data_IF_722364556031
#
_entry.id   IF_722364556031
#
_cell.length_a   1.000
_cell.length_b   1.000
_cell.length_c   1.000
_cell.angle_alpha   90.00
_cell.angle_beta   90.00
_cell.angle_gamma   90.00
#
_symmetry.space_group_name_H-M   'P 1'
#
loop_
_entity.id
_entity.type
_entity.pdbx_description
1 polymer ?
#
# COMPACT_ATOMS: atom_id res chain seq x y z
N UNK A 1 34.14 18.64 10.05
CA UNK A 1 32.97 17.65 10.69
C UNK A 1 32.04 17.50 10.01
N UNK A 2 31.88 16.90 9.19
CA UNK A 2 30.53 16.18 8.36
C UNK A 2 29.36 16.04 9.42
N UNK A 3 28.02 17.09 9.54
CA UNK A 3 27.16 16.81 9.92
C UNK A 3 26.22 16.08 9.62
N UNK A 4 25.88 14.85 10.33
CA UNK A 4 24.98 13.93 9.74
C UNK A 4 23.56 14.30 9.37
N UNK A 5 22.61 15.19 8.53
CA UNK A 5 22.34 15.38 8.16
C UNK A 5 20.53 14.21 8.65
N UNK A 6 20.48 14.34 9.81
CA UNK A 6 19.14 13.80 10.61
C UNK A 6 18.27 14.06 10.59
N UNK A 7 17.83 13.01 9.23
CA UNK A 7 16.41 13.16 8.76
C UNK A 7 15.07 13.38 9.98
N UNK A 8 14.11 14.34 9.93
CA UNK A 8 13.23 14.25 10.78
C UNK A 8 12.42 12.86 10.18
N UNK A 9 11.88 11.46 11.78
CA UNK A 9 11.24 10.41 11.30
C UNK A 9 9.86 11.03 11.12
N UNK A 10 8.61 10.09 10.30
CA UNK A 10 7.26 10.67 10.80
C UNK A 10 6.71 9.60 12.47
N UNK A 11 6.41 11.15 12.91
CA UNK A 11 5.78 11.29 14.35
C UNK A 11 4.50 10.15 14.20
N UNK A 12 4.57 9.53 15.88
CA UNK A 12 3.59 8.65 15.82
C UNK A 12 1.74 9.10 15.15
N UNK A 13 1.78 10.37 15.47
CA UNK A 13 0.43 11.22 14.44
C UNK A 13 0.62 10.74 12.93
N UNK A 14 1.46 10.93 12.63
CA UNK A 14 1.65 10.87 10.72
C UNK A 14 1.27 10.04 10.43
N UNK A 15 2.28 8.79 11.58
CA UNK A 15 2.07 7.19 11.13
C UNK A 15 0.56 7.04 10.82
N UNK A 16 -0.34 7.65 12.27
CA UNK A 16 -1.73 7.51 12.07
C UNK A 16 -2.42 7.98 11.13
N UNK A 17 -2.02 8.75 10.40
CA UNK A 17 -2.79 9.57 9.29
C UNK A 17 -2.79 8.40 7.84
N UNK A 18 -1.29 7.95 8.12
CA UNK A 18 -1.44 6.97 6.73
C UNK A 18 -1.65 5.84 6.85
N UNK A 19 -1.77 5.31 8.48
CA UNK A 19 -2.97 4.30 8.56
C UNK A 19 -4.51 4.75 7.96
N UNK A 20 -4.98 5.30 8.67
CA UNK A 20 -5.80 5.35 8.57
C UNK A 20 -6.16 6.03 7.42
N UNK A 21 -5.34 6.44 6.71
CA UNK A 21 -5.60 6.72 4.85
C UNK A 21 -5.87 5.14 4.49
N UNK A 22 -5.13 3.80 4.76
CA UNK A 22 -5.10 2.92 4.11
C UNK A 22 -6.17 2.56 5.04
N UNK A 23 -6.73 2.30 5.94
CA UNK A 23 -8.17 1.90 6.61
C UNK A 23 -9.12 2.58 5.62
N UNK A 24 -9.36 3.88 5.93
CA UNK A 24 -10.57 4.21 5.20
C UNK A 24 -11.03 3.42 3.58
N UNK A 25 -9.51 3.57 3.07
CA UNK A 25 -9.67 2.61 1.58
C UNK A 25 -10.68 1.03 1.45
N UNK A 26 -9.81 0.86 2.80
CA UNK A 26 -10.40 -0.70 2.56
C UNK A 26 -11.52 -0.87 3.05
N UNK A 27 -12.71 0.24 3.69
CA UNK A 27 -13.31 0.17 4.05
C UNK A 27 -14.40 0.62 3.16
N UNK A 28 -14.18 1.82 2.84
CA UNK A 28 -14.96 2.36 1.66
C UNK A 28 -14.98 1.54 0.25
N UNK A 29 -13.44 1.11 -0.34
CA UNK A 29 -13.25 0.79 -1.53
C UNK A 29 -13.69 1.73 -2.50
N UNK A 30 -13.84 2.90 -2.93
CA UNK A 30 -13.79 3.66 -3.87
C UNK A 30 -12.67 4.26 -4.44
N UNK A 31 -12.73 4.59 -6.08
CA UNK A 31 -11.70 5.56 -6.53
C UNK A 31 -11.26 6.60 -5.80
N UNK A 32 -12.52 7.30 -5.59
CA UNK A 32 -12.15 8.51 -4.69
C UNK A 32 -11.05 8.02 -3.19
N UNK A 33 -11.64 7.30 -2.87
CA UNK A 33 -10.80 7.06 -1.12
C UNK A 33 -9.34 6.26 -1.78
N UNK A 34 -9.36 5.48 -2.82
CA UNK A 34 -7.91 5.35 -3.66
C UNK A 34 -7.17 6.45 -3.26
N UNK A 35 -7.54 7.78 -4.06
CA UNK A 35 -6.54 9.00 -4.85
C UNK A 35 -6.40 9.77 -3.64
N UNK A 36 -7.30 10.16 -2.85
CA UNK A 36 -6.92 10.41 -1.44
C UNK A 36 -5.85 9.75 -0.21
N UNK A 37 -5.86 8.59 -0.38
CA UNK A 37 -5.32 7.73 0.14
C UNK A 37 -3.79 8.06 -0.05
N UNK A 38 -3.28 7.38 -1.81
CA UNK A 38 -2.42 7.98 -2.09
C UNK A 38 -1.55 9.15 -2.03
N UNK A 39 -2.61 10.30 -2.07
CA UNK A 39 -1.85 11.59 -1.99
C UNK A 39 -1.21 12.15 -0.29
N UNK A 40 -2.53 11.65 0.68
CA UNK A 40 -2.29 11.74 2.00
C UNK A 40 -0.76 10.86 2.24
N UNK A 41 -0.65 9.64 1.70
CA UNK A 41 0.22 9.13 2.14
C UNK A 41 1.97 10.17 1.53
N UNK A 42 1.64 10.06 0.36
CA UNK A 42 2.62 11.02 -0.52
C UNK A 42 3.08 12.31 0.24
N UNK A 43 1.94 13.18 0.90
CA UNK A 43 2.23 14.14 1.70
C UNK A 43 2.75 13.89 3.00
N UNK A 44 2.66 13.19 3.78
CA UNK A 44 3.85 12.74 5.00
C UNK A 44 5.07 12.18 4.57
N UNK A 45 5.14 11.31 3.23
CA UNK A 45 6.55 11.43 3.04
C UNK A 45 7.03 12.81 2.52
N UNK A 46 6.90 13.88 1.72
CA UNK A 46 7.26 14.87 1.23
C UNK A 46 7.68 15.62 2.54
N UNK A 47 6.98 15.69 3.31
CA UNK A 47 6.97 16.59 5.00
C UNK A 47 8.51 16.60 5.58
N UNK A 48 8.46 14.77 5.86
CA UNK A 48 9.82 14.52 6.38
C UNK A 48 11.18 13.94 5.48
N UNK A 49 10.98 14.52 3.78
CA UNK A 49 12.09 14.06 2.71
C UNK A 49 12.47 13.00 2.71
N UNK A 50 11.60 11.46 3.05
CA UNK A 50 11.80 10.30 3.17
C UNK A 50 10.91 9.65 1.47
N UNK A 51 11.52 8.93 1.39
CA UNK A 51 11.21 8.03 0.06
C UNK A 51 10.62 6.85 0.02
N UNK A 52 10.58 6.23 1.32
CA UNK A 52 9.75 4.82 1.97
C UNK A 52 9.74 4.94 3.29
N UNK A 53 8.19 4.43 3.81
CA UNK A 53 8.27 3.85 4.92
C UNK A 53 7.88 2.80 5.78
N UNK A 54 7.73 1.79 6.43
CA UNK A 54 7.24 0.79 6.83
C UNK A 54 6.51 1.13 8.17
N UNK A 55 5.16 -0.24 7.66
CA UNK A 55 4.74 -0.73 8.34
C UNK A 55 4.61 -2.15 8.57
N UNK A 56 3.82 -2.77 10.12
CA UNK A 56 3.88 -4.31 9.78
C UNK A 56 4.10 -5.12 8.55
N UNK A 57 2.55 -4.66 7.93
CA UNK A 57 2.39 -5.36 6.97
C UNK A 57 2.88 -5.04 5.22
N UNK A 58 3.18 -4.13 5.57
CA UNK A 58 3.23 -3.27 4.04
C UNK A 58 4.41 -1.86 4.44
N UNK A 59 4.99 -1.73 3.08
CA UNK A 59 5.97 -0.37 3.33
C UNK A 59 4.69 0.56 2.22
N UNK A 60 5.32 1.85 2.06
CA UNK A 60 4.56 2.82 1.21
C UNK A 60 6.05 3.81 0.94
N UNK A 61 5.55 4.33 -0.02
CA UNK A 61 7.06 4.80 -0.92
C UNK A 61 6.41 6.25 -2.00
N UNK A 62 7.10 7.27 -1.87
CA UNK A 62 7.16 7.60 -2.91
C UNK A 62 7.32 7.59 -4.35
N UNK A 63 6.40 7.77 -5.57
CA UNK A 63 6.63 7.43 -7.18
C UNK A 63 7.14 8.71 -7.58
N UNK A 64 8.02 8.35 -9.15
CA UNK A 64 8.52 8.75 -9.47
C UNK A 64 7.52 10.44 -10.49
N UNK A 65 6.56 10.05 -10.57
CA UNK A 65 5.65 10.88 -10.74
C UNK A 65 5.01 12.13 -9.53
N UNK A 66 5.46 12.92 -9.44
CA UNK A 66 4.89 13.74 -8.23
C UNK A 66 3.33 13.99 -7.83
N UNK A 67 3.44 14.24 -6.38
CA UNK A 67 2.20 13.54 -5.64
C UNK A 67 1.41 12.35 -5.06
N UNK A 68 1.87 11.57 -5.88
CA UNK A 68 1.65 9.76 -5.82
C UNK A 68 2.61 8.96 -4.76
N UNK A 69 2.53 8.27 -4.44
CA UNK A 69 2.61 7.08 -3.23
C UNK A 69 2.45 5.63 -3.86
N UNK A 70 3.03 4.85 -3.66
CA UNK A 70 2.51 3.60 -3.92
C UNK A 70 2.80 2.56 -2.86
N UNK A 71 1.82 1.58 -2.35
CA UNK A 71 1.59 0.82 -1.71
C UNK A 71 2.79 -0.65 -1.80
N UNK A 72 3.35 -1.47 -1.02
CA UNK A 72 4.01 -3.07 -1.45
C UNK A 72 3.98 -3.21 0.09
N UNK A 73 3.08 -4.43 -0.76
CA UNK A 73 3.20 -5.56 0.60
C UNK A 73 4.73 -6.31 1.13
N UNK A 74 4.53 -6.37 2.28
CA UNK A 74 5.80 -7.37 2.93
C UNK A 74 5.45 -8.63 2.83
N UNK A 75 4.28 -9.59 3.17
CA UNK A 75 3.84 -10.70 3.63
C UNK A 75 2.95 -11.23 1.62
N UNK A 76 3.73 -12.48 1.11
CA UNK A 76 3.49 -13.12 -0.11
C UNK A 76 2.32 -14.15 0.50
N UNK A 77 1.65 -14.44 -0.29
CA UNK A 77 0.57 -15.41 -0.50
C UNK A 77 0.33 -16.28 -1.65
N UNK A 78 0.02 -17.91 -1.89
CA UNK A 78 0.04 -18.58 -3.15
C UNK A 78 -0.98 -18.64 -3.44
N UNK A 79 -2.17 -18.66 -2.26
CA UNK A 79 -3.29 -18.86 -2.56
C UNK A 79 -4.53 -18.46 -2.98
N UNK A 80 -5.63 -18.37 -3.29
CA UNK A 80 -6.77 -17.58 -3.93
C UNK A 80 -7.40 -16.68 -2.93
N UNK A 81 -7.42 -16.28 -1.53
CA UNK A 81 -7.99 -16.13 -0.47
C UNK A 81 -7.18 -15.38 0.02
N UNK A 82 -8.09 -13.70 1.02
CA UNK A 82 -7.18 -13.42 1.71
C UNK A 82 -7.01 -13.90 3.09
N UNK A 83 -5.59 -13.54 3.53
CA UNK A 83 -5.27 -14.57 4.57
C UNK A 83 -5.83 -14.28 6.18
N UNK A 84 -6.51 -12.93 5.98
CA UNK A 84 -7.42 -12.51 7.69
C UNK A 84 -8.29 -12.95 7.39
N UNK A 85 -9.41 -13.13 6.81
CA UNK A 85 -10.59 -13.63 6.67
C UNK A 85 -11.00 -15.41 5.55
N UNK A 86 -10.50 -15.26 4.49
CA UNK A 86 -10.72 -16.41 3.62
C UNK A 86 -11.18 -16.25 2.46
N UNK A 87 -11.79 -14.65 2.85
CA UNK A 87 -12.64 -14.17 0.67
C UNK A 87 -12.02 -14.47 -0.30
N UNK A 88 -12.27 -15.21 -1.15
CA UNK A 88 -11.66 -15.51 -2.10
C UNK A 88 -11.66 -13.93 -2.49
N UNK A 89 -10.56 -14.09 -3.87
CA UNK A 89 -9.61 -12.77 -4.23
C UNK A 89 -10.39 -12.24 -5.60
N UNK A 90 -10.59 -13.30 -6.32
CA UNK A 90 -11.27 -12.98 -7.75
C UNK A 90 -12.12 -13.40 -7.68
N UNK A 91 -13.67 -13.10 -6.45
CA UNK A 91 -14.89 -13.20 -6.90
C UNK A 91 -15.30 -11.76 -7.09
N UNK A 92 -16.79 -12.06 -8.36
CA UNK A 92 -16.99 -10.20 -8.56
C UNK A 92 -17.68 -9.34 -7.47
N UNK A 93 -17.81 -10.01 -6.56
CA UNK A 93 -18.14 -9.41 -5.44
C UNK A 93 -17.24 -9.74 -3.79
N UNK A 94 -15.90 -9.76 -3.98
CA UNK A 94 -15.00 -9.40 -3.48
C UNK A 94 -14.71 -8.62 -2.37
N UNK A 95 -14.66 -8.71 -1.20
CA UNK A 95 -14.01 -7.15 -0.94
C UNK A 95 -12.77 -6.86 -0.49
N UNK A 96 -11.90 -7.45 -1.36
CA UNK A 96 -10.36 -7.18 -1.66
C UNK A 96 -10.45 -6.27 -3.04
N UNK A 97 -9.10 -5.57 -2.97
CA UNK A 97 -9.27 -4.44 -3.85
C UNK A 97 -7.07 -4.54 -4.15
N UNK A 98 -7.31 -3.99 -5.13
CA UNK A 98 -5.67 -3.55 -5.50
C UNK A 98 -5.18 -2.30 -5.01
N UNK A 99 -4.09 -2.32 -4.11
CA UNK A 99 -3.55 -1.45 -3.74
C UNK A 99 -2.42 -0.67 -4.66
N UNK A 100 -1.58 -1.48 -4.93
CA UNK A 100 -0.33 -1.10 -6.00
C UNK A 100 -0.14 -2.63 -6.76
N UNK A 101 0.62 -1.99 -8.40
CA UNK A 101 1.12 -3.61 -9.07
C UNK A 101 2.36 -2.83 -9.05
N UNK A 102 3.20 -4.10 -9.30
CA UNK A 102 4.48 -3.79 -9.54
C UNK A 102 4.86 -4.40 -11.01
N UNK A 103 4.44 -3.70 -12.42
CA UNK A 103 5.04 -4.61 -13.07
C UNK A 103 6.27 -5.11 -13.62
N UNK A 104 6.26 -6.78 -13.84
CA UNK A 104 7.69 -6.89 -14.33
C UNK A 104 7.25 -7.63 -15.85
N UNK A 105 8.20 -8.16 -16.51
CA UNK A 105 8.21 -8.67 -17.79
C UNK A 105 6.97 -10.04 -18.25
N UNK A 106 7.07 -11.32 -16.96
CA UNK A 106 6.30 -12.30 -17.01
C UNK A 106 5.55 -12.55 -16.07
N UNK A 107 5.56 -11.27 -14.69
CA UNK A 107 4.22 -11.43 -13.82
C UNK A 107 4.45 -10.33 -12.80
N UNK A 108 3.26 -9.83 -12.07
CA UNK A 108 3.02 -8.73 -11.53
C UNK A 108 2.82 -8.55 -10.19
N UNK A 109 4.07 -8.19 -9.08
CA UNK A 109 3.67 -8.46 -8.13
C UNK A 109 2.64 -7.23 -7.57
N UNK A 110 1.17 -7.89 -7.30
CA UNK A 110 0.00 -7.03 -6.60
C UNK A 110 -0.10 -7.17 -5.60
N UNK A 111 -0.34 -5.80 -4.90
CA UNK A 111 -0.10 -6.16 -3.73
C UNK A 111 -1.96 -5.38 -3.62
N UNK A 112 -2.81 -6.63 -2.32
CA UNK A 112 -3.89 -6.45 -2.04
C UNK A 112 -4.23 -5.77 -1.00
N UNK A 113 -5.25 -5.54 -0.66
CA UNK A 113 -5.81 -5.02 0.55
C UNK A 113 -7.31 -5.39 0.72
N UNK A 114 -7.99 -5.92 1.92
CA UNK A 114 -9.19 -6.84 2.17
C UNK A 114 -9.85 -5.45 3.35
N UNK A 115 -11.17 -5.43 2.69
CA UNK A 115 -12.01 -4.54 4.07
C UNK A 115 -11.55 -5.35 5.65
N UNK A 116 -11.02 -6.36 5.63
CA UNK A 116 -10.76 -7.13 7.01
C UNK A 116 -9.50 -6.70 7.61
N UNK A 117 -9.25 -5.32 7.08
CA UNK A 117 -7.81 -4.96 7.39
C UNK A 117 -6.30 -5.41 7.13
N UNK A 118 -6.52 -6.57 6.18
CA UNK A 118 -5.19 -7.48 6.36
C UNK A 118 -4.67 -7.04 4.55
N UNK A 119 -3.68 -6.26 4.47
CA UNK A 119 -2.78 -6.28 3.57
C UNK A 119 -1.85 -7.19 2.84
N UNK A 120 -1.58 -7.81 2.14
CA UNK A 120 -0.98 -9.04 1.10
C UNK A 120 -0.57 -8.62 -0.41
N UNK A 121 0.37 -9.13 -0.58
CA UNK A 121 1.04 -9.84 -1.70
C UNK A 121 0.62 -10.83 -2.50
N UNK A 122 0.75 -11.06 -3.87
CA UNK A 122 0.45 -11.86 -4.63
C UNK A 122 1.27 -11.82 -5.97
N UNK A 123 2.29 -12.56 -6.39
CA UNK A 123 2.34 -12.25 -7.99
C UNK A 123 1.36 -12.86 -9.03
N UNK A 124 1.10 -12.34 -10.06
CA UNK A 124 0.04 -12.48 -10.59
C UNK A 124 0.95 -13.15 -12.11
N UNK A 125 0.31 -13.93 -12.63
CA UNK A 125 0.82 -14.01 -13.96
C UNK A 125 0.31 -13.29 -15.25
N UNK A 126 0.90 -13.17 -16.32
CA UNK A 126 0.39 -12.22 -17.76
C UNK A 126 -0.55 -13.32 -18.01
N UNK A 127 -2.07 -12.97 -18.33
CA UNK A 127 -3.12 -13.83 -18.57
C UNK A 127 -2.99 -13.22 -20.41
N UNK A 128 -2.22 -14.66 -20.55
CA UNK A 128 -2.22 -14.94 -22.19
C UNK A 128 -3.31 -14.94 -23.04
#
# INVERSE_FOLDING_TARGET
>A
MQTANVLDFPSVEDQQVIQTAVQTFLLTQTGRTRELMLKTIRAVLDRYRITKFGFADYYVYVTNEPKWSVIRAKKIIEGQVCPGCGINIYNFKSTVRILGIQELPKKHFVTYGCKCGSVFGKWELFLN
#
